data_IF_092259275332
#
_entry.id   IF_092259275332
#
_cell.length_a   1.000
_cell.length_b   1.000
_cell.length_c   1.000
_cell.angle_alpha   90.00
_cell.angle_beta   90.00
_cell.angle_gamma   90.00
#
_symmetry.space_group_name_H-M   'P 1'
#
loop_
_entity.id
_entity.type
_entity.pdbx_description
1 polymer ?
#
# COMPACT_ATOMS: atom_id res chain seq x y z
N UNK A 1 27.55 16.51 0.87
CA UNK A 1 27.25 15.76 2.00
C UNK A 1 27.00 14.51 1.75
N UNK A 2 28.09 13.44 2.44
CA UNK A 2 28.07 11.74 1.70
C UNK A 2 27.12 11.29 3.48
N UNK A 3 26.20 11.24 2.90
CA UNK A 3 25.16 10.30 4.11
C UNK A 3 25.95 9.14 4.22
N UNK A 4 26.07 9.22 6.19
CA UNK A 4 26.47 7.93 6.07
C UNK A 4 25.06 6.88 6.98
N UNK A 5 25.17 5.60 6.63
CA UNK A 5 23.71 4.79 7.36
C UNK A 5 24.54 3.94 8.29
N UNK A 6 23.49 4.03 9.33
CA UNK A 6 23.60 3.09 10.64
C UNK A 6 23.59 1.84 9.94
N UNK A 7 23.99 0.53 9.99
CA UNK A 7 23.58 -0.24 9.92
C UNK A 7 22.51 -0.82 11.48
N UNK A 8 21.31 -0.85 11.37
CA UNK A 8 20.68 -1.49 12.34
C UNK A 8 20.62 -2.77 12.12
N UNK A 9 20.44 -4.04 13.42
CA UNK A 9 20.28 -5.35 13.98
C UNK A 9 19.02 -5.63 13.01
N UNK A 10 17.53 -5.00 13.46
CA UNK A 10 16.67 -5.40 12.86
C UNK A 10 16.03 -5.30 11.41
N UNK A 11 16.65 -4.47 10.53
CA UNK A 11 16.69 -4.40 8.84
C UNK A 11 17.66 -5.61 8.33
N UNK A 12 19.06 -5.91 9.39
CA UNK A 12 19.75 -7.34 9.16
C UNK A 12 19.05 -8.28 9.05
N UNK A 13 18.11 -8.37 10.20
CA UNK A 13 17.52 -9.84 10.63
C UNK A 13 16.01 -10.09 9.49
N UNK A 14 15.69 -8.70 8.72
CA UNK A 14 14.63 -9.00 8.18
C UNK A 14 15.20 -9.30 6.93
N UNK A 15 16.28 -8.78 6.28
CA UNK A 15 17.02 -9.04 5.00
C UNK A 15 17.46 -10.65 5.60
N UNK A 16 17.91 -11.38 6.39
CA UNK A 16 18.66 -12.27 6.45
C UNK A 16 17.55 -13.31 6.48
N UNK A 17 16.15 -13.39 7.26
CA UNK A 17 14.85 -14.00 6.92
C UNK A 17 14.97 -14.59 5.70
N UNK A 18 14.30 -12.94 4.68
CA UNK A 18 13.97 -13.62 3.54
C UNK A 18 15.26 -14.21 2.71
N UNK A 19 16.49 -13.98 2.75
CA UNK A 19 17.31 -14.81 2.29
C UNK A 19 17.66 -16.14 2.58
N UNK A 20 17.65 -16.71 3.75
CA UNK A 20 17.32 -17.69 4.45
C UNK A 20 16.10 -18.99 4.20
N UNK A 21 15.02 -18.37 3.33
CA UNK A 21 14.17 -19.22 2.79
C UNK A 21 14.59 -19.72 1.43
N UNK A 22 15.81 -19.26 1.05
CA UNK A 22 16.76 -19.69 -0.06
C UNK A 22 17.65 -20.92 0.12
N UNK A 23 18.43 -21.26 1.84
CA UNK A 23 19.22 -21.77 2.15
C UNK A 23 18.44 -23.23 1.05
N UNK A 24 19.90 -23.63 1.29
CA UNK A 24 20.28 -25.21 0.14
C UNK A 24 20.53 -24.52 -1.45
N UNK A 25 19.93 -23.58 -1.76
CA UNK A 25 19.80 -22.85 -3.13
C UNK A 25 21.42 -22.92 -3.77
N UNK A 26 21.49 -23.50 -4.89
CA UNK A 26 22.94 -23.23 -5.38
C UNK A 26 23.26 -21.68 -5.91
N UNK A 27 24.15 -21.61 -5.89
CA UNK A 27 24.49 -19.66 -7.07
C UNK A 27 24.33 -20.52 -8.27
N UNK A 28 23.64 -20.74 -9.01
CA UNK A 28 23.60 -21.15 -10.67
C UNK A 28 24.47 -19.80 -11.37
N UNK A 29 24.87 -18.67 -10.73
CA UNK A 29 25.55 -17.90 -11.57
C UNK A 29 24.29 -17.15 -12.63
N UNK A 30 24.57 -16.31 -13.67
CA UNK A 30 23.52 -15.63 -14.85
C UNK A 30 23.44 -16.75 -15.35
N UNK A 31 22.09 -17.15 -15.83
CA UNK A 31 21.67 -17.66 -17.73
C UNK A 31 21.48 -17.04 -18.48
N UNK A 32 22.35 -17.75 -19.54
CA UNK A 32 22.28 -16.95 -20.72
C UNK A 32 20.76 -17.12 -21.59
N UNK A 33 20.36 -16.21 -21.95
CA UNK A 33 18.86 -16.68 -23.32
C UNK A 33 19.21 -15.96 -24.57
N UNK A 34 19.21 -16.81 -25.56
CA UNK A 34 19.17 -15.67 -27.13
C UNK A 34 17.54 -14.95 -27.17
N UNK A 35 17.92 -13.41 -27.08
CA UNK A 35 17.19 -12.37 -27.31
C UNK A 35 16.62 -12.70 -28.60
N UNK A 36 15.02 -12.41 -28.94
CA UNK A 36 14.16 -12.17 -29.29
C UNK A 36 14.41 -10.48 -30.07
N UNK A 37 15.35 -10.15 -31.19
CA UNK A 37 15.95 -8.81 -31.72
C UNK A 37 14.21 -8.35 -32.16
N UNK A 38 12.97 -9.70 -32.60
CA UNK A 38 11.86 -8.59 -33.17
C UNK A 38 12.31 -8.88 -34.85
N UNK A 39 11.83 -7.46 -35.10
CA UNK A 39 11.42 -7.06 -36.61
C UNK A 39 11.58 -5.81 -36.89
N UNK A 40 12.38 -5.27 -37.67
CA UNK A 40 12.05 -4.32 -38.27
C UNK A 40 11.84 -3.98 -39.93
N UNK A 41 10.61 -3.08 -39.98
CA UNK A 41 9.63 -2.66 -40.84
C UNK A 41 10.19 -1.48 -41.68
N UNK A 42 10.23 -1.00 -42.97
CA UNK A 42 10.38 0.29 -43.48
C UNK A 42 9.41 0.09 -44.49
N UNK A 43 8.79 1.60 -44.79
CA UNK A 43 7.77 1.91 -45.96
C UNK A 43 8.77 1.85 -47.35
N UNK A 44 8.82 1.19 -48.15
CA UNK A 44 8.85 1.23 -49.06
C UNK A 44 7.82 1.34 -50.20
N UNK A 45 7.65 2.56 -51.03
CA UNK A 45 7.00 2.03 -52.30
C UNK A 45 5.04 2.16 -52.17
N UNK A 46 5.15 2.93 -50.87
CA UNK A 46 3.90 2.83 -50.00
C UNK A 46 3.11 0.95 -49.17
N UNK A 47 4.88 0.17 -49.58
CA UNK A 47 4.37 -1.19 -48.73
C UNK A 47 5.25 -1.31 -47.41
N UNK A 48 4.80 -2.42 -46.52
CA UNK A 48 5.63 -2.54 -45.31
C UNK A 48 6.49 -3.52 -45.75
N UNK A 49 7.55 -2.89 -45.71
CA UNK A 49 8.47 -4.11 -46.07
C UNK A 49 9.66 -4.64 -45.12
N UNK A 50 9.56 -5.85 -44.74
CA UNK A 50 11.02 -6.32 -43.81
C UNK A 50 11.97 -6.46 -43.80
N UNK A 51 12.86 -5.33 -43.13
CA UNK A 51 14.67 -5.20 -43.33
C UNK A 51 14.98 -6.07 -42.32
N UNK A 52 15.59 -7.31 -43.32
CA UNK A 52 17.02 -7.94 -42.27
C UNK A 52 17.92 -6.67 -42.13
N UNK A 53 18.16 -5.80 -40.66
CA UNK A 53 18.74 -5.40 -40.21
C UNK A 53 20.13 -6.47 -40.03
N UNK A 54 21.08 -6.51 -40.31
CA UNK A 54 22.08 -6.68 -40.06
C UNK A 54 22.21 -8.17 -39.46
N UNK A 55 22.74 -8.97 -39.93
CA UNK A 55 23.29 -10.19 -39.01
C UNK A 55 23.50 -9.61 -37.40
N UNK A 56 22.38 -9.56 -36.56
CA UNK A 56 23.03 -9.52 -34.99
C UNK A 56 24.44 -10.49 -34.98
N UNK A 57 24.80 -10.16 -34.23
CA UNK A 57 26.64 -10.62 -33.81
C UNK A 57 25.49 -12.13 -32.61
N UNK A 58 25.47 -13.33 -33.09
CA UNK A 58 25.35 -14.34 -31.88
C UNK A 58 26.13 -14.02 -30.16
N UNK A 59 26.51 -13.02 -29.95
CA UNK A 59 27.31 -12.87 -29.16
C UNK A 59 26.41 -11.57 -27.76
N UNK A 60 25.45 -11.10 -28.04
CA UNK A 60 24.60 -10.32 -27.26
C UNK A 60 23.35 -11.19 -26.62
N UNK A 61 24.02 -11.93 -25.88
CA UNK A 61 23.10 -12.74 -24.73
C UNK A 61 22.16 -11.63 -23.96
N UNK A 62 20.73 -12.68 -23.50
CA UNK A 62 20.00 -12.00 -22.58
C UNK A 62 20.94 -12.56 -21.51
N UNK A 63 20.05 -12.08 -20.19
CA UNK A 63 20.42 -12.76 -18.53
C UNK A 63 18.97 -12.62 -18.13
N UNK A 64 18.87 -13.98 -17.63
CA UNK A 64 17.64 -14.48 -16.86
C UNK A 64 18.51 -14.74 -15.14
N UNK A 65 17.10 -14.45 -14.41
CA UNK A 65 17.60 -15.29 -13.32
C UNK A 65 17.75 -16.82 -12.74
N UNK A 66 18.33 -17.55 -12.43
CA UNK A 66 18.46 -18.79 -12.58
C UNK A 66 17.26 -19.41 -11.35
N UNK A 67 16.89 -20.40 -12.07
CA UNK A 67 15.92 -21.47 -11.51
C UNK A 67 15.72 -21.18 -9.83
N UNK A 68 14.62 -21.62 -9.47
CA UNK A 68 14.51 -22.29 -7.97
C UNK A 68 15.07 -23.65 -8.19
N UNK A 69 16.06 -24.08 -7.39
CA UNK A 69 15.90 -25.79 -7.27
C UNK A 69 15.27 -26.93 -6.28
N UNK A 70 15.12 -25.55 -4.75
CA UNK A 70 14.05 -26.50 -4.13
C UNK A 70 12.93 -26.64 -4.22
N UNK A 71 12.90 -28.40 -3.73
CA UNK A 71 11.43 -28.43 -4.08
C UNK A 71 10.68 -27.60 -2.95
N UNK A 72 9.32 -27.93 -2.70
CA UNK A 72 8.51 -27.15 -1.96
C UNK A 72 8.33 -27.45 -0.50
N UNK A 73 8.75 -29.00 -0.08
CA UNK A 73 8.93 -29.40 1.22
C UNK A 73 10.15 -28.70 1.85
N UNK A 74 10.76 -28.52 0.93
CA UNK A 74 12.61 -27.64 1.79
C UNK A 74 12.24 -26.09 1.54
N UNK A 75 11.53 -25.88 1.02
CA UNK A 75 11.11 -24.23 1.07
C UNK A 75 10.32 -24.19 2.27
N UNK A 76 9.30 -25.08 2.33
CA UNK A 76 8.08 -25.13 3.45
C UNK A 76 8.74 -25.07 4.78
N UNK A 77 9.77 -26.16 4.75
CA UNK A 77 11.21 -26.31 6.15
C UNK A 77 11.64 -25.46 6.54
N UNK A 78 11.91 -24.58 5.55
CA UNK A 78 12.88 -23.32 5.55
C UNK A 78 12.31 -21.73 6.45
N UNK A 79 10.77 -21.97 5.46
CA UNK A 79 9.82 -20.92 6.17
C UNK A 79 9.74 -21.33 7.60
N UNK A 80 9.13 -22.45 7.81
CA UNK A 80 8.95 -23.06 9.17
C UNK A 80 10.70 -22.64 10.36
N UNK A 81 11.39 -22.87 9.62
CA UNK A 81 12.19 -22.54 10.68
C UNK A 81 12.51 -21.21 11.20
N UNK A 82 12.27 -20.09 9.98
CA UNK A 82 12.68 -18.86 10.03
C UNK A 82 11.54 -18.16 11.24
N UNK A 83 10.59 -19.00 10.90
CA UNK A 83 9.09 -18.65 11.51
C UNK A 83 9.11 -19.27 12.73
N UNK A 84 9.53 -20.21 13.57
CA UNK A 84 9.67 -21.32 14.36
C UNK A 84 10.75 -19.71 15.33
N UNK A 85 11.91 -19.59 14.70
CA UNK A 85 12.89 -18.63 15.12
C UNK A 85 12.11 -16.96 15.92
N UNK A 86 11.33 -16.50 14.74
CA UNK A 86 10.39 -15.06 14.93
C UNK A 86 9.60 -15.01 15.71
N UNK A 87 9.24 -16.63 16.28
CA UNK A 87 7.76 -16.72 16.83
C UNK A 87 6.54 -16.02 16.03
N UNK A 88 6.62 -16.59 14.63
CA UNK A 88 5.84 -16.29 13.65
C UNK A 88 4.49 -17.55 13.59
N UNK A 89 3.35 -17.12 13.14
CA UNK A 89 2.41 -18.65 13.03
C UNK A 89 2.99 -19.16 12.17
N UNK A 90 2.93 -20.58 12.10
CA UNK A 90 3.48 -21.29 10.88
C UNK A 90 2.74 -21.20 9.81
N UNK A 91 3.40 -21.55 8.55
CA UNK A 91 2.50 -21.46 7.41
C UNK A 91 1.75 -23.08 7.02
N UNK A 92 0.71 -22.83 6.56
CA UNK A 92 0.26 -23.99 6.28
C UNK A 92 0.91 -24.71 4.96
N UNK A 93 1.41 -23.86 4.03
CA UNK A 93 1.78 -24.30 2.73
C UNK A 93 2.44 -23.34 2.13
N UNK A 94 3.60 -23.10 1.30
CA UNK A 94 4.46 -22.15 0.04
C UNK A 94 3.07 -22.00 -0.71
N UNK A 95 2.72 -20.12 -0.58
CA UNK A 95 2.05 -20.34 -1.20
C UNK A 95 2.15 -20.01 -2.84
N UNK A 96 1.93 -19.93 -4.09
CA UNK A 96 2.56 -20.15 -5.29
C UNK A 96 1.68 -19.04 -6.39
N UNK A 97 0.88 -18.01 -5.71
CA UNK A 97 0.02 -17.03 -6.63
C UNK A 97 0.89 -16.62 -7.81
N UNK A 98 2.39 -15.79 -7.32
CA UNK A 98 2.92 -15.27 -8.09
C UNK A 98 3.91 -16.14 -7.83
N UNK A 99 4.57 -16.61 -8.81
CA UNK A 99 5.73 -17.48 -8.52
C UNK A 99 6.03 -18.62 -8.07
N UNK A 100 7.67 -18.85 -7.88
CA UNK A 100 7.59 -20.05 -6.83
C UNK A 100 7.32 -20.37 -5.31
N UNK A 101 7.11 -18.71 -4.43
CA UNK A 101 6.46 -18.84 -3.63
C UNK A 101 6.37 -17.08 -3.33
N UNK A 102 5.48 -16.65 -2.28
CA UNK A 102 5.33 -15.17 -1.93
C UNK A 102 5.33 -15.09 -0.34
N UNK A 103 6.36 -14.04 -0.10
CA UNK A 103 6.86 -13.98 0.79
C UNK A 103 6.78 -12.73 1.58
N UNK A 104 5.97 -12.53 3.06
CA UNK A 104 5.52 -10.92 3.28
C UNK A 104 6.72 -10.94 4.70
N UNK A 105 6.83 -9.71 4.21
CA UNK A 105 8.40 -9.03 5.23
C UNK A 105 6.93 -7.67 5.68
N UNK A 106 6.78 -7.72 6.98
CA UNK A 106 5.76 -7.05 7.85
C UNK A 106 6.72 -5.89 8.53
N UNK A 107 6.74 -4.50 7.95
CA UNK A 107 7.51 -3.76 9.09
C UNK A 107 6.81 -2.20 9.31
N UNK A 108 6.90 -1.57 10.60
CA UNK A 108 5.98 -0.63 10.47
C UNK A 108 6.71 0.29 9.84
N UNK A 109 5.84 1.53 9.61
CA UNK A 109 6.03 2.73 8.59
C UNK A 109 7.05 3.81 9.20
N UNK A 110 8.02 4.36 8.51
CA UNK A 110 9.65 4.85 8.73
C UNK A 110 10.41 4.01 9.52
N UNK A 111 10.11 2.57 9.62
CA UNK A 111 11.17 1.61 9.51
C UNK A 111 12.17 1.63 8.97
N UNK A 112 11.94 2.18 7.50
CA UNK A 112 13.04 1.99 6.49
C UNK A 112 12.86 0.56 5.34
N UNK A 113 11.58 0.55 5.44
CA UNK A 113 11.23 -0.65 4.39
C UNK A 113 11.67 -1.18 2.84
N UNK A 114 12.41 0.22 2.38
CA UNK A 114 12.94 0.71 0.91
C UNK A 114 14.32 0.67 1.17
N UNK A 115 14.56 0.81 2.78
CA UNK A 115 16.38 0.53 2.48
C UNK A 115 16.30 -1.18 2.69
N UNK A 116 15.38 -2.25 3.36
CA UNK A 116 15.78 -3.12 3.94
C UNK A 116 15.11 -3.66 2.22
N UNK A 117 14.76 -3.95 1.25
CA UNK A 117 14.43 -4.24 0.43
C UNK A 117 15.53 -4.70 -1.20
N UNK A 118 16.11 -3.00 -0.71
CA UNK A 118 17.38 -2.75 -1.73
C UNK A 118 18.17 -3.41 -1.05
N UNK A 119 18.57 -3.67 0.33
CA UNK A 119 19.64 -4.28 0.86
C UNK A 119 19.45 -6.32 0.53
N UNK A 120 18.51 -6.45 0.39
CA UNK A 120 17.44 -7.97 0.17
C UNK A 120 18.47 -7.83 -1.49
N UNK A 121 17.64 -7.05 -2.65
CA UNK A 121 18.43 -7.63 -3.46
C UNK A 121 20.07 -7.56 -3.88
N UNK A 122 20.78 -7.15 -2.91
CA UNK A 122 22.60 -7.51 -2.71
C UNK A 122 22.53 -8.71 -2.42
N UNK A 123 21.61 -9.16 -1.13
CA UNK A 123 21.91 -10.30 -0.27
C UNK A 123 21.35 -11.81 -1.52
N UNK A 124 20.28 -11.47 -2.32
CA UNK A 124 20.08 -12.47 -3.14
C UNK A 124 20.99 -12.53 -4.26
N UNK A 125 21.48 -11.45 -4.54
CA UNK A 125 22.36 -11.48 -5.91
C UNK A 125 23.85 -12.02 -5.24
N UNK A 126 24.24 -11.52 -3.89
CA UNK A 126 25.67 -12.57 -3.69
C UNK A 126 25.85 -13.73 -3.04
N UNK A 127 24.33 -14.29 -2.63
CA UNK A 127 24.32 -15.49 -2.28
C UNK A 127 23.57 -16.56 -3.34
N UNK A 128 23.00 -15.62 -4.40
CA UNK A 128 22.19 -16.99 -5.30
C UNK A 128 22.31 -16.56 -6.73
N UNK A 129 23.11 -15.30 -7.09
CA UNK A 129 23.23 -14.60 -8.16
C UNK A 129 22.42 -13.87 -9.09
N UNK A 130 21.23 -13.74 -8.46
CA UNK A 130 19.77 -13.08 -9.07
C UNK A 130 20.42 -12.17 -9.29
N UNK A 131 19.95 -11.69 -10.28
CA UNK A 131 20.30 -10.06 -10.68
C UNK A 131 18.95 -9.08 -11.29
N UNK A 132 17.85 -10.04 -11.90
CA UNK A 132 16.90 -9.17 -12.23
C UNK A 132 15.53 -9.05 -11.01
N UNK A 133 15.10 -7.52 -11.11
CA UNK A 133 14.36 -7.73 -10.08
C UNK A 133 13.45 -6.12 -10.53
N UNK A 134 11.97 -6.55 -10.25
CA UNK A 134 10.74 -5.75 -10.66
C UNK A 134 10.64 -4.92 -9.19
N UNK A 135 10.79 -3.60 -9.40
CA UNK A 135 10.03 -2.80 -7.21
C UNK A 135 8.29 -2.16 -8.42
N UNK A 136 7.54 -2.97 -7.91
CA UNK A 136 5.83 -2.87 -7.81
C UNK A 136 5.65 -1.41 -6.78
N UNK A 137 4.97 -0.40 -7.04
CA UNK A 137 4.71 0.62 -6.38
C UNK A 137 3.35 1.13 -6.59
N UNK A 138 2.72 1.31 -5.61
CA UNK A 138 1.19 1.59 -6.06
C UNK A 138 0.42 3.33 -6.62
N UNK A 139 1.70 4.11 -6.66
CA UNK A 139 1.56 5.42 -6.96
C UNK A 139 2.98 5.72 -7.35
N UNK A 140 3.00 7.46 -8.68
CA UNK A 140 3.79 7.62 -8.86
C UNK A 140 4.97 8.45 -7.62
N UNK A 141 4.06 8.98 -6.65
CA UNK A 141 4.63 9.58 -5.96
C UNK A 141 6.15 8.78 -4.77
N UNK A 142 5.29 7.31 -4.81
CA UNK A 142 6.07 6.27 -4.14
C UNK A 142 7.35 5.91 -5.29
N UNK A 143 6.64 5.70 -6.33
CA UNK A 143 7.67 5.26 -7.25
C UNK A 143 9.06 6.38 -7.44
N UNK A 144 8.74 7.55 -7.22
CA UNK A 144 9.90 8.75 -7.31
C UNK A 144 10.49 8.36 -5.97
N UNK A 145 9.85 8.14 -4.73
CA UNK A 145 10.58 8.10 -3.49
C UNK A 145 11.57 7.02 -3.45
N UNK A 146 11.03 6.14 -4.07
CA UNK A 146 12.11 4.54 -4.12
C UNK A 146 13.29 4.69 -5.41
N UNK A 147 13.12 5.59 -6.14
CA UNK A 147 14.53 5.91 -6.99
C UNK A 147 15.13 6.64 -6.45
N UNK A 148 14.55 7.84 -5.39
CA UNK A 148 15.44 8.71 -5.13
C UNK A 148 16.32 8.01 -3.34
N UNK A 149 15.73 6.45 -2.98
CA UNK A 149 16.33 5.84 -1.85
C UNK A 149 17.16 5.33 -2.84
N UNK A 150 17.08 4.67 -4.02
CA UNK A 150 18.21 4.04 -4.78
C UNK A 150 19.48 5.28 -4.75
N UNK A 151 19.36 6.52 -5.04
CA UNK A 151 20.10 7.12 -5.67
C UNK A 151 20.80 7.63 -4.14
N UNK A 152 20.88 8.05 -3.20
CA UNK A 152 20.94 8.14 -2.04
C UNK A 152 21.94 7.31 -1.01
N UNK A 153 21.43 6.07 -1.53
CA UNK A 153 22.20 4.43 -0.40
C UNK A 153 22.87 4.04 -1.79
N UNK A 154 23.26 4.65 -3.18
CA UNK A 154 24.60 3.96 -3.89
C UNK A 154 25.52 3.55 -3.35
N UNK A 155 26.36 4.91 -3.23
CA UNK A 155 27.44 4.75 -2.23
C UNK A 155 27.43 3.71 -1.07
N UNK A 156 26.41 3.48 -0.59
CA UNK A 156 26.13 2.97 0.81
C UNK A 156 26.70 1.40 0.39
N UNK A 157 25.86 0.88 -0.49
CA UNK A 157 25.80 -0.54 -0.66
C UNK A 157 27.36 -0.68 -2.01
N UNK A 158 27.55 0.36 -2.79
CA UNK A 158 28.93 0.27 -3.33
C UNK A 158 29.82 -0.25 -2.06
N UNK A 159 30.55 0.41 -0.88
CA UNK A 159 31.06 0.24 0.25
C UNK A 159 30.68 -0.88 0.82
N UNK A 160 29.55 -1.87 1.08
CA UNK A 160 29.23 -3.09 1.78
C UNK A 160 29.13 -3.75 0.78
N UNK A 161 28.88 -3.66 -0.66
CA UNK A 161 28.89 -5.15 -1.90
C UNK A 161 29.81 -5.04 -3.07
N UNK A 162 30.68 -3.70 -3.30
CA UNK A 162 31.55 -3.67 -4.39
C UNK A 162 31.12 -3.66 -5.31
N UNK A 163 29.32 -3.44 -5.69
CA UNK A 163 28.62 -3.27 -6.82
C UNK A 163 27.54 -2.61 -6.33
N UNK A 164 27.41 -1.75 -7.27
CA UNK A 164 25.97 -0.99 -8.00
C UNK A 164 24.91 -1.54 -8.51
N UNK A 165 23.89 -1.61 -7.60
CA UNK A 165 22.33 -1.68 -8.80
C UNK A 165 22.37 -0.63 -9.80
N UNK A 166 22.08 -0.68 -11.23
CA UNK A 166 21.64 -0.29 -12.26
C UNK A 166 20.48 -0.12 -11.59
N UNK A 167 19.57 0.76 -12.01
CA UNK A 167 17.86 1.09 -11.83
C UNK A 167 17.10 2.33 -12.94
N UNK A 168 16.13 2.04 -13.40
CA UNK A 168 15.05 2.52 -14.04
C UNK A 168 14.06 3.17 -13.63
N UNK A 169 12.74 3.71 -14.54
CA UNK A 169 11.93 3.60 -14.03
C UNK A 169 11.04 3.43 -15.28
N UNK A 170 10.09 2.40 -15.20
CA UNK A 170 9.67 2.02 -16.72
C UNK A 170 8.49 3.37 -17.00
N UNK A 171 9.51 3.57 -18.46
CA UNK A 171 8.33 4.57 -19.34
C UNK A 171 8.18 3.96 -20.47
N UNK A 172 6.46 4.15 -20.86
CA UNK A 172 6.04 3.80 -22.10
C UNK A 172 6.67 4.31 -23.56
N UNK A 173 7.82 5.41 -23.36
CA UNK A 173 8.09 6.26 -24.61
C UNK A 173 9.64 6.33 -24.73
N UNK A 174 10.21 5.00 -23.69
CA UNK A 174 11.41 4.75 -23.17
C UNK A 174 11.30 3.46 -23.31
N UNK A 175 11.25 2.67 -24.42
CA UNK A 175 11.36 1.43 -24.24
C UNK A 175 12.96 0.61 -24.61
N UNK A 176 13.79 1.24 -24.71
CA UNK A 176 15.14 0.51 -24.89
C UNK A 176 15.42 0.68 -23.60
N UNK A 177 15.52 0.84 -22.16
CA UNK A 177 15.88 0.73 -20.67
C UNK A 177 15.55 -0.58 -20.81
N UNK A 178 14.30 -1.39 -21.18
CA UNK A 178 13.87 -2.87 -21.42
C UNK A 178 15.06 -3.70 -21.94
N UNK A 179 15.39 -3.60 -23.03
CA UNK A 179 16.37 -3.65 -23.81
C UNK A 179 17.82 -3.90 -22.80
N UNK A 180 18.28 -2.94 -22.36
CA UNK A 180 19.74 -2.48 -21.48
C UNK A 180 19.03 -3.33 -20.35
N UNK A 181 18.02 -3.52 -19.75
CA UNK A 181 17.48 -4.15 -18.48
C UNK A 181 18.13 -5.82 -18.98
N UNK A 182 17.61 -6.10 -20.06
CA UNK A 182 17.32 -7.54 -20.28
C UNK A 182 19.08 -8.35 -20.64
N UNK A 183 19.69 -7.00 -21.27
CA UNK A 183 21.48 -7.38 -21.77
C UNK A 183 22.08 -6.96 -20.82
N UNK A 184 22.08 -6.60 -19.42
CA UNK A 184 22.97 -6.51 -18.08
C UNK A 184 23.21 -7.64 -17.70
N UNK A 185 24.71 -8.08 -17.64
CA UNK A 185 25.07 -8.85 -16.66
C UNK A 185 24.66 -8.49 -14.91
N UNK A 186 24.69 -6.81 -14.57
CA UNK A 186 24.68 -6.50 -13.18
C UNK A 186 23.73 -7.08 -12.70
N UNK A 187 23.35 -6.30 -11.44
CA UNK A 187 21.91 -6.20 -10.89
C UNK A 187 21.34 -4.87 -10.90
N UNK A 188 20.17 -5.34 -11.81
CA UNK A 188 18.97 -4.83 -12.75
C UNK A 188 17.89 -4.57 -12.17
N UNK A 189 17.38 -3.05 -11.93
CA UNK A 189 15.81 -2.86 -11.05
C UNK A 189 15.18 -2.04 -12.17
N UNK A 190 13.76 -2.64 -12.21
CA UNK A 190 12.82 -1.83 -12.77
C UNK A 190 11.76 -1.85 -11.70
N UNK A 191 11.62 -0.31 -11.69
CA UNK A 191 10.78 0.13 -10.99
C UNK A 191 9.74 0.52 -11.66
N UNK A 192 8.44 0.37 -11.21
CA UNK A 192 7.22 0.59 -11.84
C UNK A 192 5.55 0.59 -11.16
N UNK A 193 4.92 1.35 -11.28
CA UNK A 193 3.63 1.71 -10.81
C UNK A 193 2.64 0.93 -11.52
N UNK A 194 1.58 0.92 -10.39
CA UNK A 194 0.23 -0.22 -11.02
C UNK A 194 -0.25 0.63 -12.03
N UNK A 195 -0.65 1.62 -12.64
CA UNK A 195 -0.89 1.92 -13.55
C UNK A 195 -0.51 2.20 -14.91
N UNK A 196 0.73 1.60 -15.00
CA UNK A 196 1.65 1.41 -16.07
C UNK A 196 1.39 0.16 -16.83
N UNK A 197 1.03 -0.54 -16.03
CA UNK A 197 0.72 -1.76 -16.50
C UNK A 197 -1.03 -2.39 -16.28
N UNK A 198 -1.46 -1.94 -15.25
CA UNK A 198 -3.16 -2.19 -15.08
C UNK A 198 -3.92 -1.92 -15.63
N UNK A 199 -4.46 -2.36 -16.85
CA UNK A 199 -5.40 -2.41 -18.01
C UNK A 199 -6.11 -3.56 -18.59
N UNK A 200 -7.52 -3.03 -19.05
CA UNK A 200 -8.22 -3.99 -19.16
C UNK A 200 -7.79 -4.39 -20.78
N UNK A 201 -7.47 -5.26 -21.17
CA UNK A 201 -7.02 -6.01 -22.15
C UNK A 201 -8.07 -6.22 -23.91
N UNK A 202 -9.73 -5.53 -22.69
CA UNK A 202 -11.15 -6.11 -23.61
C UNK A 202 -10.30 -4.41 -24.69
N UNK A 203 -11.04 -4.73 -26.20
CA UNK A 203 -11.49 -3.75 -27.44
C UNK A 203 -11.77 -2.84 -26.77
N UNK A 204 -11.52 -1.13 -26.68
CA UNK A 204 -11.96 -0.07 -26.25
C UNK A 204 -11.55 0.59 -24.91
N UNK A 205 -10.83 -0.22 -24.00
CA UNK A 205 -10.53 -0.01 -22.79
C UNK A 205 -9.83 1.34 -23.07
N UNK A 206 -9.75 2.65 -22.04
CA UNK A 206 -9.86 3.99 -22.28
C UNK A 206 -8.44 4.60 -21.62
N UNK A 207 -7.54 3.38 -21.14
CA UNK A 207 -5.77 3.41 -20.77
C UNK A 207 -5.14 2.99 -22.24
N UNK A 208 -5.10 3.86 -22.33
CA UNK A 208 -3.95 3.64 -23.93
C UNK A 208 -2.21 3.61 -23.58
N UNK A 209 -1.76 4.08 -22.39
CA UNK A 209 -0.41 4.19 -21.92
C UNK A 209 -0.01 3.08 -20.98
N UNK A 210 -1.29 2.14 -20.60
CA UNK A 210 -0.83 1.13 -19.89
C UNK A 210 -1.18 0.46 -21.01
N UNK A 211 -1.56 -0.32 -22.06
CA UNK A 211 -1.50 -1.32 -22.81
C UNK A 211 -0.42 -0.80 -23.53
N UNK A 212 1.02 -0.12 -23.68
CA UNK A 212 1.91 -0.26 -24.51
C UNK A 212 2.74 -1.34 -24.19
N UNK A 213 2.95 -1.57 -23.02
CA UNK A 213 3.58 -2.96 -22.48
C UNK A 213 3.53 -3.60 -23.24
N UNK A 214 2.00 -4.27 -23.04
CA UNK A 214 1.61 -5.28 -23.92
C UNK A 214 1.29 -5.76 -25.10
N UNK A 215 1.26 -4.51 -26.00
CA UNK A 215 1.25 -4.66 -27.34
C UNK A 215 2.35 -4.76 -28.14
N UNK A 216 2.50 -5.15 -29.45
CA UNK A 216 3.66 -4.71 -30.28
C UNK A 216 3.66 -3.66 -30.40
N UNK A 217 5.09 -3.25 -30.96
CA UNK A 217 5.34 -1.68 -31.08
C UNK A 217 6.29 -2.03 -32.19
N UNK A 218 5.93 -0.92 -32.63
CA UNK A 218 6.87 -0.63 -33.91
C UNK A 218 8.18 -0.32 -33.75
N UNK A 219 8.41 1.05 -32.52
CA UNK A 219 9.42 1.50 -32.18
C UNK A 219 10.26 0.75 -31.13
N UNK A 220 9.56 -0.83 -30.94
CA UNK A 220 10.52 -1.87 -30.22
C UNK A 220 10.59 -2.76 -31.04
N UNK A 221 10.76 -2.98 -32.11
CA UNK A 221 11.43 -3.89 -32.98
C UNK A 221 10.21 -4.86 -32.99
N UNK A 222 8.87 -4.76 -32.99
CA UNK A 222 7.71 -5.22 -33.14
C UNK A 222 7.29 -6.14 -32.13
N UNK A 223 7.94 -6.37 -31.07
CA UNK A 223 7.99 -6.70 -30.02
C UNK A 223 6.70 -6.34 -28.52
N UNK A 224 6.66 -7.25 -28.47
CA UNK A 224 5.59 -6.96 -26.74
C UNK A 224 6.77 -6.64 -25.34
N UNK A 225 6.74 -5.34 -24.96
CA UNK A 225 7.96 -5.46 -23.94
C UNK A 225 7.79 -6.40 -22.68
N UNK A 226 6.50 -6.75 -22.66
CA UNK A 226 6.22 -7.88 -21.53
C UNK A 226 6.76 -9.06 -22.13
N UNK A 227 6.88 -9.49 -22.92
CA UNK A 227 7.27 -10.72 -23.33
C UNK A 227 8.94 -10.73 -23.03
N UNK A 228 9.73 -9.84 -23.23
CA UNK A 228 10.93 -9.00 -22.95
C UNK A 228 11.48 -9.35 -21.53
N UNK A 229 10.52 -8.62 -20.72
CA UNK A 229 10.56 -8.58 -18.94
C UNK A 229 10.58 -9.92 -18.76
N UNK A 230 9.45 -10.84 -19.33
CA UNK A 230 8.84 -12.24 -18.78
C UNK A 230 10.22 -13.20 -18.43
N UNK A 231 10.94 -12.91 -19.94
CA UNK A 231 11.89 -13.86 -20.59
C UNK A 231 13.08 -13.49 -19.33
N UNK A 232 13.44 -12.60 -18.66
CA UNK A 232 14.26 -12.05 -17.51
C UNK A 232 14.34 -12.76 -16.18
N UNK A 233 12.81 -13.58 -16.49
CA UNK A 233 12.28 -14.02 -14.79
C UNK A 233 12.53 -13.50 -13.68
N UNK A 234 11.77 -11.90 -13.91
CA UNK A 234 12.72 -11.15 -12.56
C UNK A 234 12.19 -11.64 -10.96
N UNK A 235 12.73 -11.36 -9.91
CA UNK A 235 11.92 -11.20 -8.89
C UNK A 235 11.32 -9.99 -8.73
N UNK A 236 9.56 -10.37 -7.80
CA UNK A 236 9.00 -8.78 -8.21
C UNK A 236 8.86 -8.88 -6.51
N UNK A 237 9.42 -7.32 -6.37
CA UNK A 237 9.28 -6.88 -4.66
C UNK A 237 7.65 -5.96 -5.06
N UNK A 238 6.22 -6.06 -4.71
CA UNK A 238 5.35 -5.30 -3.80
C UNK A 238 5.49 -4.60 -2.88
N UNK A 239 5.59 -3.09 -3.03
CA UNK A 239 5.71 -2.10 -1.61
C UNK A 239 4.32 -1.45 -1.69
N UNK A 240 3.76 -1.64 -0.63
CA UNK A 240 2.34 -1.87 0.14
C UNK A 240 1.10 -2.90 -1.00
N UNK A 241 1.52 -3.88 -0.99
CA UNK A 241 0.56 -5.08 -1.50
C UNK A 241 -0.97 -4.59 -1.55
N UNK A 242 -1.21 -4.24 -0.35
CA UNK A 242 -3.07 -4.41 0.03
C UNK A 242 -3.59 -3.09 -0.53
N UNK A 243 -2.34 -2.34 -1.31
CA UNK A 243 -3.08 -1.34 -2.44
C UNK A 243 -3.34 -1.75 -3.75
N UNK A 244 -2.58 -2.95 -3.79
CA UNK A 244 -2.50 -3.94 -5.40
C UNK A 244 -3.74 -4.91 -5.06
N UNK A 245 -4.43 -5.10 -4.35
CA UNK A 245 -4.98 -6.08 -4.27
C UNK A 245 -6.17 -6.83 -5.27
N UNK A 246 -6.63 -5.84 -6.51
CA UNK A 246 -7.57 -6.45 -7.28
C UNK A 246 -7.08 -7.24 -8.30
N UNK A 247 -7.84 -8.17 -8.42
CA UNK A 247 -7.81 -9.65 -9.37
C UNK A 247 -6.89 -9.32 -10.78
N UNK A 248 -7.63 -8.11 -11.02
CA UNK A 248 -7.07 -7.26 -12.46
C UNK A 248 -5.56 -7.36 -12.00
N UNK A 249 -4.85 -7.03 -11.34
CA UNK A 249 -3.80 -6.43 -11.04
C UNK A 249 -2.69 -7.54 -10.41
N UNK A 250 -3.47 -8.79 -10.20
CA UNK A 250 -2.81 -10.32 -9.64
C UNK A 250 -2.68 -10.36 -11.01
N UNK A 251 -3.57 -10.80 -11.68
CA UNK A 251 -3.20 -11.42 -13.73
C UNK A 251 -2.32 -10.62 -14.17
N UNK A 252 -1.98 -9.35 -14.18
CA UNK A 252 -1.29 -8.32 -14.76
C UNK A 252 0.30 -8.82 -14.16
N UNK A 253 0.50 -8.89 -12.85
CA UNK A 253 1.60 -9.08 -12.11
C UNK A 253 1.83 -10.77 -12.96
N UNK A 254 1.32 -11.59 -12.82
CA UNK A 254 1.49 -13.08 -13.02
C UNK A 254 2.60 -13.14 -14.67
N UNK A 255 1.91 -11.68 -15.69
CA UNK A 255 2.34 -11.85 -16.79
C UNK A 255 3.97 -11.32 -16.99
N UNK A 256 4.67 -10.76 -15.44
CA UNK A 256 6.12 -10.77 -15.50
C UNK A 256 6.47 -11.94 -14.96
N UNK A 257 5.75 -12.64 -15.17
CA UNK A 257 6.43 -14.49 -15.06
C UNK A 257 7.68 -14.12 -13.94
N UNK A 258 7.32 -13.92 -12.52
CA UNK A 258 8.34 -13.99 -11.34
C UNK A 258 8.50 -15.17 -11.12
N UNK A 259 9.88 -14.79 -11.12
CA UNK A 259 10.41 -15.92 -10.27
C UNK A 259 9.86 -16.61 -9.22
N UNK A 260 9.68 -15.26 -7.66
CA UNK A 260 8.72 -15.13 -6.45
C UNK A 260 8.74 -13.95 -6.39
N UNK A 261 7.91 -13.41 -5.10
CA UNK A 261 7.33 -12.05 -4.81
C UNK A 261 7.65 -12.04 -3.48
N UNK A 262 8.24 -10.59 -3.21
CA UNK A 262 8.60 -10.04 -1.89
C UNK A 262 7.12 -9.16 -1.23
N UNK A 263 6.84 -9.11 -0.37
CA UNK A 263 5.58 -8.77 -0.04
C UNK A 263 6.19 -7.36 0.96
N UNK A 264 6.62 -6.39 0.93
CA UNK A 264 6.91 -4.93 2.11
C UNK A 264 5.75 -4.76 2.71
N UNK A 265 5.04 -4.61 3.41
CA UNK A 265 4.25 -3.93 4.17
C UNK A 265 4.39 -3.27 5.76
N UNK A 266 3.31 -2.32 5.79
CA UNK A 266 2.99 -2.31 7.63
C UNK A 266 2.39 -2.76 8.03
N UNK A 267 1.07 -3.51 7.18
CA UNK A 267 0.34 -4.30 7.34
C UNK A 267 -0.52 -5.27 5.78
N UNK A 268 -0.37 -6.54 6.16
CA UNK A 268 -0.80 -7.52 5.24
C UNK A 268 -2.42 -7.39 5.38
N UNK A 269 -3.00 -7.29 4.65
CA UNK A 269 -4.68 -7.93 4.63
C UNK A 269 -4.74 -9.44 3.78
N UNK A 270 -3.71 -9.76 3.07
CA UNK A 270 -3.74 -11.06 3.35
C UNK A 270 -2.59 -11.12 3.21
N UNK A 271 -2.26 -12.54 4.36
CA UNK A 271 -1.26 -13.21 4.81
C UNK A 271 -0.32 -14.03 3.72
N UNK A 272 0.45 -14.23 3.51
CA UNK A 272 1.01 -15.35 2.49
C UNK A 272 2.17 -16.13 3.34
N UNK A 273 3.50 -16.32 3.33
CA UNK A 273 4.06 -16.79 4.07
C UNK A 273 5.42 -15.46 4.78
N UNK A 274 4.73 -15.67 5.80
CA UNK A 274 5.47 -13.92 6.78
C UNK A 274 6.66 -14.58 7.15
N UNK A 275 7.50 -14.24 6.75
CA UNK A 275 9.15 -13.79 7.20
C UNK A 275 9.62 -13.42 8.14
N UNK A 276 9.32 -11.79 8.28
CA UNK A 276 9.72 -11.02 9.36
C UNK A 276 8.64 -9.88 9.53
N UNK A 277 8.05 -9.95 11.30
CA UNK A 277 6.96 -8.79 11.81
C UNK A 277 7.89 -7.92 12.85
N UNK A 278 7.73 -6.70 12.27
CA UNK A 278 8.01 -5.82 13.21
C UNK A 278 7.00 -4.74 13.08
N UNK A 279 5.40 -5.25 13.79
CA UNK A 279 5.08 -4.61 14.17
C UNK A 279 4.86 -3.05 15.04
N UNK A 280 3.68 -2.35 15.27
CA UNK A 280 4.07 -0.70 15.37
C UNK A 280 4.32 -1.05 17.20
N UNK A 281 4.05 -1.97 18.12
CA UNK A 281 4.08 -2.21 19.41
C UNK A 281 5.55 -2.24 19.09
N UNK A 282 5.89 -3.42 18.75
CA UNK A 282 7.67 -3.59 18.88
C UNK A 282 8.37 -2.64 17.78
N UNK A 283 7.77 -1.57 17.04
CA UNK A 283 8.80 -0.96 16.59
C UNK A 283 9.19 0.42 17.74
N UNK A 284 7.69 0.70 18.36
CA UNK A 284 7.63 1.55 19.41
C UNK A 284 8.38 1.18 20.53
N UNK A 285 8.43 0.19 21.01
CA UNK A 285 9.10 -0.78 22.16
C UNK A 285 10.52 -0.30 21.80
N UNK A 286 11.19 -0.81 21.00
CA UNK A 286 12.38 -0.62 19.89
C UNK A 286 12.90 0.93 20.07
N UNK A 287 12.13 1.75 20.08
CA UNK A 287 12.19 2.95 19.78
C UNK A 287 12.90 3.63 18.26
N UNK A 288 12.39 3.01 17.72
CA UNK A 288 12.36 2.94 16.31
C UNK A 288 11.09 4.09 15.56
N UNK A 289 10.30 4.58 15.86
CA UNK A 289 9.06 5.24 15.63
C UNK A 289 8.64 6.27 16.69
N UNK A 290 8.40 7.08 16.42
CA UNK A 290 7.78 8.12 17.76
C UNK A 290 6.58 7.24 18.10
N UNK A 291 6.09 7.87 19.59
CA UNK A 291 5.08 7.63 20.17
C UNK A 291 3.95 8.40 19.09
N UNK A 292 2.98 7.41 18.93
CA UNK A 292 1.86 7.54 18.37
C UNK A 292 1.04 8.05 19.20
N UNK A 293 1.01 9.21 20.21
CA UNK A 293 -0.40 8.96 21.25
C UNK A 293 -1.53 9.22 20.04
N UNK A 294 -2.27 8.49 19.89
CA UNK A 294 -3.73 8.68 20.08
C UNK A 294 -4.22 9.36 21.37
N UNK A 295 -4.03 10.26 21.16
CA UNK A 295 -5.55 10.45 22.35
C UNK A 295 -6.95 10.37 22.08
N UNK A 296 -7.09 9.55 22.11
CA UNK A 296 -8.47 8.91 21.88
C UNK A 296 -9.00 9.83 22.55
N UNK A 297 -10.24 10.91 21.18
CA UNK A 297 -11.00 12.03 21.44
C UNK A 297 -11.90 10.45 21.67
N UNK A 298 -12.48 10.06 23.34
CA UNK A 298 -13.61 9.38 24.04
C UNK A 298 -14.68 10.44 22.54
N UNK A 299 -15.50 9.98 21.24
CA UNK A 299 -16.23 10.51 21.25
C UNK A 299 -17.42 9.72 21.98
N UNK A 300 -17.64 10.54 23.44
CA UNK A 300 -18.40 10.24 24.26
C UNK A 300 -20.12 10.54 23.20
N UNK A 301 -20.08 9.40 22.32
CA UNK A 301 -21.56 9.80 21.15
C UNK A 301 -21.72 8.92 20.34
N UNK A 302 -20.65 8.00 20.45
CA UNK A 302 -21.00 6.48 19.62
C UNK A 302 -22.76 6.74 19.36
N UNK A 303 -23.14 6.58 18.53
CA UNK A 303 -24.44 6.75 17.89
C UNK A 303 -25.32 5.85 18.62
N UNK A 304 -26.08 6.16 19.83
CA UNK A 304 -26.96 5.33 20.21
C UNK A 304 -26.73 5.21 21.73
N UNK A 305 -25.64 5.86 22.02
CA UNK A 305 -25.58 5.57 23.40
C UNK A 305 -25.92 6.95 24.37
N UNK A 306 -25.76 8.00 24.07
CA UNK A 306 -25.95 8.91 24.48
C UNK A 306 -26.53 10.42 23.72
N UNK A 307 -27.09 11.22 24.11
CA UNK A 307 -28.26 12.11 23.63
C UNK A 307 -27.19 13.18 23.43
N UNK A 308 -27.09 13.56 21.79
CA UNK A 308 -26.76 14.63 21.48
C UNK A 308 -27.39 15.71 21.77
N UNK A 309 -27.73 17.20 22.65
CA UNK A 309 -27.86 17.81 22.51
C UNK A 309 -27.52 19.25 22.66
N UNK A 310 -27.60 20.01 21.89
CA UNK A 310 -26.65 21.40 21.51
C UNK A 310 -27.97 22.81 21.70
N UNK A 311 -27.94 23.27 22.71
CA UNK A 311 -29.09 24.47 22.77
C UNK A 311 -27.96 25.76 21.65
N UNK A 312 -28.61 26.39 20.69
CA UNK A 312 -28.57 27.03 19.90
C UNK A 312 -28.82 28.40 20.22
N UNK A 313 -29.77 28.44 20.81
CA UNK A 313 -30.65 30.03 20.90
C UNK A 313 -31.98 30.04 21.66
N UNK A 314 -32.11 31.20 22.27
CA UNK A 314 -33.42 31.00 22.84
C UNK A 314 -34.36 32.36 22.57
N UNK A 315 -35.55 31.66 22.10
CA UNK A 315 -36.54 32.30 21.26
C UNK A 315 -37.32 33.35 21.99
N UNK A 316 -37.36 34.05 21.97
CA UNK A 316 -37.80 35.13 22.87
C UNK A 316 -39.16 35.74 21.53
N UNK A 317 -40.77 35.88 22.34
CA UNK A 317 -41.76 36.30 21.44
C UNK A 317 -42.58 37.35 22.58
N UNK A 318 -43.09 38.33 22.05
CA UNK A 318 -44.10 39.17 22.81
C UNK A 318 -45.32 38.34 23.45
N UNK A 319 -45.72 37.48 22.90
CA UNK A 319 -47.04 36.63 22.51
C UNK A 319 -46.93 35.37 23.67
N UNK A 320 -45.58 34.94 23.91
CA UNK A 320 -45.75 33.56 23.95
C UNK A 320 -44.48 33.38 24.71
N UNK A 321 -44.40 31.67 25.66
CA UNK A 321 -43.77 31.71 26.25
C UNK A 321 -42.11 32.01 25.65
N UNK A 322 -41.00 31.36 26.32
CA UNK A 322 -39.71 31.48 26.07
C UNK A 322 -39.39 29.99 25.32
N UNK A 323 -38.63 29.84 23.91
CA UNK A 323 -38.45 28.83 23.46
C UNK A 323 -36.84 28.34 23.20
N UNK A 324 -36.64 27.23 23.91
CA UNK A 324 -35.71 27.20 23.49
C UNK A 324 -35.30 26.61 21.83
N UNK A 325 -34.50 27.13 21.25
CA UNK A 325 -34.15 26.66 19.82
C UNK A 325 -33.02 25.04 20.04
N UNK A 326 -33.25 23.98 20.33
CA UNK A 326 -32.53 23.23 20.14
C UNK A 326 -32.34 22.11 18.97
N UNK A 327 -30.92 21.69 18.71
CA UNK A 327 -30.65 20.39 17.77
C UNK A 327 -30.08 19.31 18.38
N UNK A 328 -31.02 18.16 17.99
CA UNK A 328 -31.34 17.00 18.64
C UNK A 328 -31.12 15.91 17.58
N UNK A 329 -31.30 14.79 17.85
CA UNK A 329 -31.29 13.14 17.09
C UNK A 329 -32.61 12.81 16.99
N UNK A 330 -33.36 12.98 15.65
CA UNK A 330 -34.83 12.42 15.84
C UNK A 330 -34.76 11.43 14.86
N UNK A 331 -35.15 10.27 15.19
CA UNK A 331 -35.86 8.95 14.42
C UNK A 331 -36.94 9.34 13.37
N UNK A 332 -36.75 8.83 11.79
CA UNK A 332 -37.83 8.93 11.18
C UNK A 332 -38.34 7.45 11.81
N UNK A 333 -39.73 7.17 10.73
CA UNK A 333 -40.57 6.50 10.69
C UNK A 333 -40.04 4.77 9.84
N UNK A 334 -38.87 5.62 8.78
CA UNK A 334 -38.28 4.67 8.15
C UNK A 334 -37.04 4.31 9.25
N UNK A 335 -37.12 4.35 10.31
CA UNK A 335 -35.75 4.14 11.75
C UNK A 335 -34.37 5.06 11.41
N UNK A 336 -34.09 5.64 10.33
CA UNK A 336 -33.16 6.53 9.75
C UNK A 336 -33.08 7.72 11.27
N UNK A 337 -31.89 7.73 11.82
CA UNK A 337 -31.75 9.52 12.22
C UNK A 337 -30.82 10.25 12.02
N UNK A 338 -31.56 11.33 11.97
CA UNK A 338 -30.92 12.68 11.60
C UNK A 338 -30.82 13.34 12.70
N UNK A 339 -29.96 14.07 12.72
CA UNK A 339 -29.95 15.90 13.21
C UNK A 339 -30.49 16.84 13.00
N UNK A 340 -31.85 17.46 13.94
CA UNK A 340 -32.64 18.58 13.47
C UNK A 340 -32.91 19.56 14.03
N UNK A 341 -33.20 21.14 14.16
CA UNK A 341 -33.35 21.79 15.22
C UNK A 341 -35.17 21.23 15.91
N UNK A 342 -35.40 21.61 16.47
CA UNK A 342 -36.83 21.75 17.79
C UNK A 342 -36.50 23.23 18.49
N UNK A 343 -38.09 23.16 18.32
CA UNK A 343 -38.53 24.93 19.58
C UNK A 343 -38.77 24.18 20.33
N UNK A 344 -38.33 23.88 21.61
CA UNK A 344 -38.59 23.20 22.88
C UNK A 344 -39.45 24.31 23.75
N UNK A 345 -39.99 24.05 24.41
CA UNK A 345 -40.96 24.36 25.23
C UNK A 345 -40.94 23.67 27.05
N UNK A 346 -41.12 24.57 27.98
CA UNK A 346 -40.97 24.22 29.41
C UNK A 346 -42.43 22.69 29.22
N UNK A 347 -42.53 21.55 30.03
CA UNK A 347 -42.91 20.33 29.85
C UNK A 347 -42.80 19.28 28.77
N UNK A 348 -41.53 19.91 27.72
CA UNK A 348 -41.64 19.12 26.28
C UNK A 348 -40.89 18.09 26.55
N UNK A 349 -41.01 16.98 26.14
CA UNK A 349 -40.20 15.65 26.64
C UNK A 349 -39.38 15.36 25.06
N UNK A 350 -38.21 15.21 25.29
CA UNK A 350 -37.52 15.00 24.06
C UNK A 350 -37.42 13.38 23.95
N UNK A 351 -37.64 12.66 24.72
CA UNK A 351 -38.05 10.83 24.27
C UNK A 351 -39.35 11.15 23.11
N UNK A 352 -40.47 11.69 23.56
CA UNK A 352 -41.34 11.50 22.44
C UNK A 352 -40.95 12.62 20.85
N UNK A 353 -40.23 13.67 21.60
CA UNK A 353 -39.97 14.60 19.89
C UNK A 353 -38.94 14.04 19.09
N UNK A 354 -38.08 12.76 20.06
CA UNK A 354 -36.64 11.85 18.70
C UNK A 354 -37.52 10.72 18.45
N UNK A 355 -38.48 10.30 18.42
CA UNK A 355 -38.71 9.40 18.26
C UNK A 355 -38.66 7.81 18.75
N UNK A 356 -38.91 8.48 20.07
CA UNK A 356 -38.81 7.18 20.96
C UNK A 356 -37.47 6.49 21.12
N UNK A 357 -36.47 7.93 20.86
CA UNK A 357 -35.31 7.52 20.99
C UNK A 357 -34.37 7.35 22.83
N UNK A 358 -33.89 5.99 23.31
CA UNK A 358 -34.11 5.56 24.80
C UNK A 358 -32.81 6.45 25.09
N UNK A 359 -32.00 7.27 24.60
CA UNK A 359 -30.91 8.17 25.05
C UNK A 359 -31.66 9.65 25.76
N UNK A 360 -32.87 9.93 24.92
CA UNK A 360 -33.58 11.11 25.88
C UNK A 360 -34.60 10.83 26.57
N UNK A 361 -34.80 9.82 27.29
CA UNK A 361 -35.67 9.30 28.70
C UNK A 361 -34.96 10.35 29.19
N UNK A 362 -36.16 10.51 30.53
CA UNK A 362 -35.58 11.33 31.47
C UNK A 362 -35.86 12.61 31.21
N UNK A 363 -35.24 13.62 29.35
CA UNK A 363 -35.13 14.50 29.11
C UNK A 363 -36.64 15.43 29.31
N UNK A 364 -37.19 16.16 30.18
CA UNK A 364 -38.41 16.89 30.12
C UNK A 364 -37.99 17.98 30.64
N UNK A 365 -38.20 19.34 29.43
CA UNK A 365 -38.31 20.63 29.78
C UNK A 365 -38.91 21.18 31.01
N UNK A 366 -37.86 21.17 32.00
CA UNK A 366 -38.54 22.19 33.35
C UNK A 366 -38.10 24.01 33.78
N UNK A 367 -37.40 23.72 32.67
CA UNK A 367 -37.04 25.42 33.15
C UNK A 367 -36.08 25.90 31.90
N UNK A 368 -36.69 27.13 31.81
CA UNK A 368 -36.05 28.12 30.50
C UNK A 368 -35.42 29.36 30.75
N UNK A 369 -34.15 28.95 30.91
CA UNK A 369 -33.90 30.43 31.92
C UNK A 369 -33.20 31.83 31.10
N UNK A 370 -33.52 33.03 30.83
CA UNK A 370 -32.97 34.03 30.30
C UNK A 370 -32.16 34.58 30.89
N UNK A 371 -30.96 34.83 30.23
CA UNK A 371 -30.13 35.93 31.49
C UNK A 371 -29.90 37.06 30.66
N UNK A 372 -30.24 38.55 30.78
CA UNK A 372 -30.95 39.68 29.69
C UNK A 372 -29.37 40.51 29.54
N UNK A 373 -28.76 40.56 30.89
CA UNK A 373 -27.60 41.02 30.85
C UNK A 373 -26.53 40.63 30.17
N UNK A 374 -26.40 38.77 30.04
CA UNK A 374 -25.03 38.05 29.36
C UNK A 374 -26.42 36.75 28.53
N UNK A 375 -26.83 36.99 27.38
CA UNK A 375 -27.28 35.98 27.00
C UNK A 375 -26.94 34.53 26.29
N UNK A 376 -25.14 34.31 26.70
CA UNK A 376 -24.43 32.98 26.77
C UNK A 376 -24.75 32.47 27.42
N UNK A 377 -25.45 33.05 28.83
CA UNK A 377 -25.84 32.59 30.23
C UNK A 377 -27.43 32.08 30.09
N UNK A 378 -27.82 32.38 28.95
CA UNK A 378 -29.53 31.65 29.04
C UNK A 378 -29.09 30.06 28.93
N UNK A 379 -29.89 29.67 29.73
CA UNK A 379 -29.81 28.07 29.72
C UNK A 379 -31.12 27.28 29.66
N UNK A 380 -31.58 25.97 29.19
CA UNK A 380 -32.34 24.94 29.32
C UNK A 380 -31.98 24.01 30.46
N UNK A 381 -33.14 23.51 31.37
CA UNK A 381 -32.99 22.80 32.64
C UNK A 381 -33.86 21.47 32.19
N UNK A 382 -33.18 20.44 32.22
CA UNK A 382 -34.09 18.95 32.38
C UNK A 382 -34.50 18.08 34.02
N UNK A 383 -35.73 17.75 33.80
CA UNK A 383 -35.83 17.24 35.01
C UNK A 383 -35.00 15.96 35.33
N UNK A 384 -34.17 15.18 34.64
CA UNK A 384 -32.96 14.85 35.26
C UNK A 384 -31.71 15.46 35.59
N UNK A 385 -31.61 16.86 35.72
CA UNK A 385 -30.78 17.72 35.85
C UNK A 385 -29.70 18.48 35.35
N UNK A 386 -29.64 17.77 34.07
CA UNK A 386 -29.08 18.50 33.03
C UNK A 386 -29.41 19.68 32.47
N UNK A 387 -28.66 20.82 32.83
CA UNK A 387 -28.74 22.26 32.03
C UNK A 387 -27.80 22.33 30.88
N UNK A 388 -27.84 23.04 30.10
CA UNK A 388 -27.12 23.50 29.38
C UNK A 388 -27.45 24.75 28.88
N UNK A 389 -26.36 25.69 28.31
CA UNK A 389 -25.71 26.99 27.97
C UNK A 389 -25.98 27.47 26.88
N UNK A 390 -26.41 28.45 25.88
CA UNK A 390 -26.44 29.00 24.87
C UNK A 390 -24.77 28.60 24.05
N UNK A 391 -24.80 27.83 23.17
CA UNK A 391 -23.20 27.47 22.49
C UNK A 391 -22.58 26.58 23.45
N UNK A 392 -23.09 25.68 24.47
CA UNK A 392 -22.46 24.50 25.35
C UNK A 392 -22.72 23.35 23.96
N UNK A 393 -21.71 22.50 23.72
CA UNK A 393 -22.19 21.43 22.80
C UNK A 393 -22.48 20.66 24.15
N UNK A 394 -23.32 19.99 24.67
CA UNK A 394 -23.61 18.76 25.69
C UNK A 394 -23.05 17.70 25.12
N UNK A 395 -21.68 17.56 24.94
CA UNK A 395 -21.12 16.15 24.96
C UNK A 395 -20.77 15.63 25.84
N UNK A 396 -21.80 14.46 26.47
CA UNK A 396 -21.79 13.96 27.84
C UNK A 396 -21.63 12.63 27.40
#
# INVERSE_FOLDING_TARGET
MKLKFKIQQYQTDAVENVVRVFDGQPNLGLLEYKIDHGKVYVEQGGKRVEVKEFEYDEEDPGYKNGDIVLDKETLLKNIHHIQTESNIHLSNDVVKKLGHCQLDVEMETGTGKTYVYIKTLFELNKRYGWTKFIVVVPSVAIREGVKKSFDITADHFMELYGKKARYFIYNSDSLGDIDTFSQSADISVMIINTQAFNTSLKEGAKNKAARIIYDKRDNFRSRRPIDVIAANRPVIILDEPQKMGGAATQTALARFNPLFTLNYSATHKETHNPVYVLDALDAYNQKLVKKIEVVGFELKNLKGTDGYLYLADIILSKDRAPQARMEMEIQNKSGSIKRDYKNLSEGDDLYSLSGQMDQYKGYVVTEIHIDTMLPSRSSITFGNGTTLYIKDEAAQ
#
